data_IF_213881787349
#
_entry.id   IF_213881787349
#
_cell.length_a   1.000
_cell.length_b   1.000
_cell.length_c   1.000
_cell.angle_alpha   90.00
_cell.angle_beta   90.00
_cell.angle_gamma   90.00
#
_symmetry.space_group_name_H-M   'P 1'
#
loop_
_entity.id
_entity.type
_entity.pdbx_description
1 polymer ?
#
# COMPACT_ATOMS: atom_id res chain seq x y z
N UNK A 1 1.51 -15.22 22.24
CA UNK A 1 1.74 -14.03 20.52
C UNK A 1 2.42 -12.88 20.93
N UNK A 2 3.41 -12.52 20.26
CA UNK A 2 4.56 -11.55 20.51
C UNK A 2 3.94 -10.62 19.90
N UNK A 3 3.74 -8.92 20.64
CA UNK A 3 2.86 -7.91 20.36
C UNK A 3 3.83 -7.67 19.07
N UNK A 4 2.93 -6.98 17.96
CA UNK A 4 3.15 -6.39 16.77
C UNK A 4 3.44 -5.09 16.28
N UNK A 5 4.24 -4.69 15.76
CA UNK A 5 4.86 -3.27 16.01
C UNK A 5 4.88 -2.71 14.53
N UNK A 6 3.43 -1.81 13.88
CA UNK A 6 3.34 -1.88 12.68
C UNK A 6 3.38 -0.22 12.35
N UNK A 7 4.20 0.16 11.79
CA UNK A 7 4.32 1.28 11.40
C UNK A 7 3.13 1.96 9.96
N UNK A 8 3.04 3.26 9.81
CA UNK A 8 2.21 3.82 9.02
C UNK A 8 3.69 5.05 8.48
N UNK A 9 3.70 5.09 7.05
CA UNK A 9 4.47 5.92 6.66
C UNK A 9 4.58 7.92 6.16
N UNK A 10 4.18 8.40 7.29
CA UNK A 10 4.06 9.48 7.58
C UNK A 10 5.01 10.67 6.96
N UNK A 11 5.20 10.54 5.63
CA UNK A 11 5.76 11.43 5.60
C UNK A 11 4.83 12.69 4.38
N UNK A 12 3.91 12.03 3.93
CA UNK A 12 2.89 12.46 3.38
C UNK A 12 1.79 11.69 3.11
N UNK A 13 0.51 12.15 3.28
CA UNK A 13 -1.07 11.49 2.84
C UNK A 13 -2.05 11.23 3.75
N UNK A 14 -2.66 9.55 3.54
CA UNK A 14 -4.11 9.43 4.60
C UNK A 14 -3.19 8.45 5.80
N UNK A 15 -2.42 9.48 6.83
CA UNK A 15 -2.03 8.89 7.88
C UNK A 15 -2.83 8.64 8.75
N UNK A 16 -3.95 9.20 9.07
CA UNK A 16 -4.62 9.35 10.05
C UNK A 16 -5.55 7.79 10.53
N UNK A 17 -6.12 8.16 8.85
CA UNK A 17 -7.46 7.23 8.41
C UNK A 17 -6.84 5.51 8.46
N UNK A 18 -5.66 5.20 7.87
CA UNK A 18 -4.68 4.38 7.87
C UNK A 18 -4.17 3.78 9.38
N UNK A 19 -3.98 4.67 10.32
CA UNK A 19 -3.66 4.79 11.93
C UNK A 19 -5.05 3.81 12.30
N UNK A 20 -5.81 4.61 12.39
CA UNK A 20 -7.76 4.40 12.80
C UNK A 20 -7.59 2.94 12.21
N UNK A 21 -7.38 2.56 11.07
CA UNK A 21 -8.10 1.52 10.31
C UNK A 21 -7.16 0.03 10.89
N UNK A 22 -5.57 0.39 10.93
CA UNK A 22 -5.15 -0.73 11.49
C UNK A 22 -5.44 -0.81 13.01
N UNK A 23 -5.48 0.18 13.66
CA UNK A 23 -5.79 -0.32 15.13
C UNK A 23 -6.97 -0.95 15.43
N UNK A 24 -8.50 -1.03 14.47
CA UNK A 24 -9.74 -1.47 14.62
C UNK A 24 -9.77 -3.07 14.36
N UNK A 25 -8.07 -3.30 13.17
CA UNK A 25 -8.21 -4.58 12.80
C UNK A 25 -7.68 -4.90 13.30
N UNK A 26 -6.76 -4.87 13.99
CA UNK A 26 -5.61 -5.62 15.10
C UNK A 26 -6.89 -5.78 16.30
N UNK A 27 -7.63 -5.47 17.23
CA UNK A 27 -8.86 -5.12 17.86
C UNK A 27 -9.74 -6.13 17.39
N UNK A 28 -10.14 -5.99 16.13
CA UNK A 28 -11.39 -7.15 15.61
C UNK A 28 -10.34 -8.69 15.91
N UNK A 29 -9.29 -8.43 15.68
CA UNK A 29 -8.62 -9.70 15.34
C UNK A 29 -7.65 -10.47 16.45
N UNK A 30 -7.83 -9.60 18.03
CA UNK A 30 -7.43 -9.80 19.32
C UNK A 30 -5.91 -9.96 19.41
N UNK A 31 -5.30 -9.14 18.08
CA UNK A 31 -3.49 -8.94 17.83
C UNK A 31 -2.73 -7.90 19.17
N UNK A 32 -2.44 -7.93 20.07
CA UNK A 32 -1.46 -7.23 20.73
C UNK A 32 -0.36 -6.37 19.96
N UNK A 33 -0.70 -5.19 20.50
CA UNK A 33 0.91 -4.20 19.71
C UNK A 33 0.79 -2.67 19.70
N UNK A 34 1.46 -2.51 18.74
CA UNK A 34 1.50 -0.76 18.30
C UNK A 34 1.18 -0.60 17.40
N UNK A 35 0.32 0.53 17.03
CA UNK A 35 0.72 1.24 15.65
C UNK A 35 1.14 2.52 15.83
N UNK A 36 2.09 2.72 14.65
CA UNK A 36 3.19 3.98 15.09
C UNK A 36 3.28 4.90 13.55
N UNK A 37 2.92 6.65 13.52
CA UNK A 37 3.57 6.95 12.71
C UNK A 37 5.12 7.07 12.56
N UNK A 38 5.54 6.91 11.52
CA UNK A 38 6.74 6.68 11.17
C UNK A 38 7.32 7.56 10.00
N UNK A 39 9.00 8.25 10.35
CA UNK A 39 9.20 8.96 9.35
C UNK A 39 10.70 8.94 9.07
N UNK A 40 11.34 8.19 10.40
CA UNK A 40 12.71 8.01 10.08
C UNK A 40 13.46 6.88 9.79
N UNK A 41 14.55 6.47 9.51
CA UNK A 41 15.20 5.31 9.09
C UNK A 41 15.14 4.46 10.53
N UNK A 42 15.36 4.91 11.58
CA UNK A 42 15.70 4.02 12.71
C UNK A 42 13.94 3.60 13.37
N UNK A 43 12.70 4.41 13.14
CA UNK A 43 11.72 4.04 13.11
C UNK A 43 11.65 3.31 12.41
N UNK A 44 11.58 3.06 11.00
CA UNK A 44 11.23 2.09 9.94
C UNK A 44 11.91 0.64 10.29
N UNK A 45 13.49 0.75 10.66
CA UNK A 45 13.68 -0.77 11.02
C UNK A 45 13.16 -1.46 12.20
N UNK A 46 12.56 -0.54 13.09
CA UNK A 46 12.33 -1.06 14.08
C UNK A 46 10.69 -2.08 14.37
N UNK A 47 10.47 -1.97 13.02
CA UNK A 47 9.10 -2.45 12.64
C UNK A 47 8.76 -3.39 11.89
N UNK A 48 7.46 -4.59 12.29
CA UNK A 48 7.63 -5.97 12.16
C UNK A 48 6.47 -5.43 10.61
N UNK A 49 5.78 -4.20 10.31
CA UNK A 49 4.96 -4.60 9.26
C UNK A 49 5.37 -2.80 8.65
N UNK A 50 4.44 -2.59 7.74
CA UNK A 50 4.57 -1.33 7.57
C UNK A 50 3.32 -1.06 5.89
N UNK A 51 2.69 0.08 6.39
CA UNK A 51 1.49 0.86 5.77
C UNK A 51 2.44 1.76 4.62
N UNK A 52 2.24 2.04 3.50
CA UNK A 52 2.41 3.26 2.48
C UNK A 52 1.42 3.95 2.10
N UNK A 53 0.88 4.77 2.77
CA UNK A 53 -0.35 5.46 2.62
C UNK A 53 -0.41 5.95 1.03
N UNK A 54 -2.00 6.42 0.57
CA UNK A 54 -2.27 7.23 0.05
C UNK A 54 -2.00 8.39 -0.12
N UNK A 55 -1.72 9.09 -1.25
CA UNK A 55 -1.07 10.77 -0.93
C UNK A 55 -0.75 11.40 -2.87
N UNK A 56 0.57 11.68 -2.87
CA UNK A 56 1.12 12.18 -3.95
C UNK A 56 2.28 11.54 -3.70
N UNK A 57 2.55 10.68 -4.44
CA UNK A 57 3.96 10.06 -4.84
C UNK A 57 5.24 10.21 -5.10
N UNK A 58 4.97 11.39 -5.83
CA UNK A 58 6.45 12.12 -6.28
C UNK A 58 7.01 12.20 -4.82
N UNK A 59 6.02 13.36 -4.56
CA UNK A 59 6.85 14.17 -2.86
C UNK A 59 6.69 13.23 -2.04
N UNK A 60 6.49 12.02 -1.64
CA UNK A 60 6.52 10.80 -0.95
C UNK A 60 7.86 10.64 -1.19
N UNK A 61 8.50 10.46 -2.44
CA UNK A 61 9.71 9.52 -2.89
C UNK A 61 10.66 10.76 -2.65
N UNK A 62 10.34 12.12 -3.07
CA UNK A 62 11.57 12.74 -2.87
C UNK A 62 11.53 13.11 -1.36
N UNK A 63 10.87 13.11 -0.56
CA UNK A 63 11.18 13.11 1.35
C UNK A 63 11.79 11.92 1.59
N UNK A 64 11.40 10.78 1.03
CA UNK A 64 11.94 9.32 1.42
C UNK A 64 13.52 9.72 0.93
N UNK A 65 14.23 9.91 0.10
CA UNK A 65 15.31 10.53 -0.25
C UNK A 65 15.92 11.42 0.68
N UNK A 66 15.41 12.65 0.67
CA UNK A 66 16.03 13.73 1.54
C UNK A 66 16.05 13.37 2.99
N UNK A 67 15.18 12.87 3.96
CA UNK A 67 15.80 11.84 5.03
C UNK A 67 16.14 10.91 5.09
N UNK A 68 16.50 10.22 4.09
CA UNK A 68 16.71 8.58 3.90
C UNK A 68 16.14 7.41 4.51
N UNK A 69 14.72 7.51 4.78
CA UNK A 69 14.02 6.77 4.26
C UNK A 69 13.80 5.86 3.37
N UNK A 70 14.11 6.27 1.82
CA UNK A 70 14.65 5.75 0.71
C UNK A 70 15.01 4.43 1.23
N UNK A 71 15.92 4.29 1.94
CA UNK A 71 17.21 3.40 2.29
C UNK A 71 16.45 2.35 3.41
N UNK A 72 15.93 2.38 4.08
CA UNK A 72 15.70 1.75 5.11
C UNK A 72 14.20 0.94 4.87
N UNK A 73 13.46 1.67 3.98
CA UNK A 73 12.51 0.92 3.38
C UNK A 73 12.62 -0.27 2.30
N UNK A 74 14.22 -0.04 1.42
CA UNK A 74 14.67 -0.78 0.58
C UNK A 74 15.04 -2.14 1.49
N UNK A 75 15.72 -1.79 2.21
CA UNK A 75 16.35 -2.49 3.40
C UNK A 75 15.73 -3.75 4.09
N UNK A 76 14.20 -3.03 4.70
CA UNK A 76 13.34 -3.80 5.45
C UNK A 76 12.45 -4.40 4.61
N UNK A 77 12.27 -4.33 3.08
CA UNK A 77 11.30 -5.24 1.99
C UNK A 77 12.07 -5.96 1.28
N UNK A 78 13.84 -5.92 1.42
CA UNK A 78 14.34 -6.94 0.88
C UNK A 78 15.09 -7.82 2.26
N UNK A 79 14.25 -7.64 3.66
CA UNK A 79 14.04 -8.59 4.44
C UNK A 79 13.17 -8.84 4.78
N UNK A 80 12.30 -9.29 3.97
CA UNK A 80 10.64 -9.86 3.66
C UNK A 80 9.85 -8.99 4.36
N UNK A 81 10.09 -8.03 5.30
CA UNK A 81 8.99 -6.68 6.18
C UNK A 81 7.87 -7.26 5.30
N UNK A 82 6.74 -7.33 5.46
CA UNK A 82 4.65 -7.34 5.30
C UNK A 82 5.04 -5.77 4.92
N UNK A 83 4.44 -5.01 3.89
CA UNK A 83 4.00 -3.95 3.07
C UNK A 83 2.87 -4.13 2.77
N UNK A 84 2.02 -3.01 3.22
CA UNK A 84 0.56 -2.57 2.50
C UNK A 84 1.12 -0.81 1.37
N UNK A 85 0.84 -1.18 0.09
CA UNK A 85 1.26 0.05 -0.47
C UNK A 85 -0.53 0.39 -0.95
N UNK A 86 -0.71 1.58 -0.81
CA UNK A 86 -2.33 2.25 -1.00
C UNK A 86 -2.19 3.13 -2.14
N UNK A 87 -2.64 3.05 -2.63
CA UNK A 87 -2.72 4.57 -3.93
C UNK A 87 -1.12 4.54 -4.21
N UNK A 88 -1.21 5.83 -4.09
CA UNK A 88 0.63 6.13 -4.23
C UNK A 88 1.62 5.36 -3.64
N UNK A 89 1.37 4.43 -2.46
CA UNK A 89 2.27 3.78 -2.13
C UNK A 89 2.39 2.48 -2.64
N UNK A 90 1.18 2.11 -3.40
CA UNK A 90 1.36 1.18 -4.35
C UNK A 90 2.35 1.68 -5.79
N UNK A 91 2.27 2.75 -6.07
CA UNK A 91 3.23 3.49 -7.46
C UNK A 91 4.76 3.75 -6.96
N UNK A 92 4.61 4.18 -5.23
CA UNK A 92 5.89 3.96 -4.58
C UNK A 92 6.90 2.96 -4.70
N UNK A 93 5.66 1.73 -4.70
CA UNK A 93 6.76 0.17 -4.47
C UNK A 93 7.18 -0.11 -5.98
N UNK A 94 6.23 0.07 -7.11
CA UNK A 94 6.53 -0.49 -8.59
C UNK A 94 7.94 -0.06 -8.81
N UNK A 95 8.06 -0.78 -10.29
CA UNK A 95 9.41 -0.82 -10.92
C UNK A 95 9.45 0.13 -11.35
N UNK A 96 8.19 0.25 -12.41
CA UNK A 96 7.78 1.96 -13.06
C UNK A 96 6.80 2.28 -13.29
N UNK A 97 6.48 3.69 -13.06
CA UNK A 97 5.60 4.46 -13.41
C UNK A 97 5.68 5.42 -14.08
N UNK A 98 4.50 5.56 -15.09
CA UNK A 98 3.70 6.49 -16.26
C UNK A 98 2.52 7.36 -15.73
N UNK A 99 2.91 8.77 -16.34
CA UNK A 99 1.50 9.31 -16.13
C UNK A 99 0.64 9.37 -17.71
N UNK A 100 -0.35 9.05 -17.55
CA UNK A 100 -1.63 9.02 -18.99
C UNK A 100 -0.95 10.28 -19.56
N UNK A 101 -1.19 11.28 -19.28
CA UNK A 101 -0.93 12.37 -20.26
C UNK A 101 0.68 12.75 -20.65
N UNK A 102 1.58 12.60 -19.86
CA UNK A 102 2.79 13.19 -19.49
C UNK A 102 4.11 11.67 -20.17
N UNK A 103 4.10 10.91 -20.08
CA UNK A 103 4.04 9.64 -20.26
C UNK A 103 4.79 9.17 -19.37
N UNK A 104 6.55 8.85 -19.37
CA UNK A 104 7.32 7.92 -18.11
C UNK A 104 7.38 9.25 -16.97
N UNK A 105 7.75 8.59 -15.91
CA UNK A 105 7.59 9.61 -14.49
C UNK A 105 9.30 9.15 -14.10
N UNK A 106 9.65 10.22 -14.11
CA UNK A 106 11.14 10.89 -13.04
C UNK A 106 10.84 10.69 -11.46
N UNK A 107 10.14 10.20 -11.12
CA UNK A 107 9.95 10.00 -10.04
C UNK A 107 10.94 8.80 -9.21
N UNK A 108 11.45 9.12 -7.98
CA UNK A 108 11.95 7.94 -7.09
C UNK A 108 10.98 7.15 -6.85
N UNK A 109 11.20 5.67 -7.14
CA UNK A 109 10.44 4.30 -6.78
C UNK A 109 11.04 3.75 -6.32
N UNK A 110 10.58 2.07 -4.97
CA UNK A 110 11.61 1.59 -4.48
C UNK A 110 12.12 0.55 -5.26
N UNK A 111 11.19 0.35 -6.17
CA UNK A 111 11.59 -0.94 -7.17
C UNK A 111 11.66 -2.50 -6.47
N UNK A 112 10.45 -2.68 -5.75
CA UNK A 112 9.89 -3.57 -4.91
C UNK A 112 8.77 -4.36 -5.67
N UNK A 113 8.39 -3.85 -6.23
CA UNK A 113 6.82 -4.81 -6.22
C UNK A 113 6.88 -4.72 -8.31
N UNK A 114 7.47 -6.30 -8.77
CA UNK A 114 7.55 -6.09 -10.11
C UNK A 114 6.52 -5.97 -11.11
N UNK A 115 5.61 -4.75 -11.14
CA UNK A 115 4.70 -3.72 -11.81
C UNK A 115 5.16 -2.51 -12.54
N UNK A 116 4.23 -2.54 -13.58
CA UNK A 116 4.41 -1.06 -14.63
C UNK A 116 3.01 -0.61 -14.30
N UNK A 117 2.66 0.86 -13.34
CA UNK A 117 1.81 1.18 -13.58
C UNK A 117 1.52 2.80 -13.88
N UNK A 118 0.33 3.03 -14.11
CA UNK A 118 -0.13 4.03 -14.80
C UNK A 118 -0.99 4.90 -13.97
N UNK A 119 -0.42 6.18 -13.95
CA UNK A 119 -1.04 6.81 -12.96
C UNK A 119 -2.45 7.33 -13.19
N UNK A 120 -3.30 7.87 -12.64
CA UNK A 120 -4.48 8.74 -13.19
C UNK A 120 -5.38 7.75 -13.91
N UNK A 121 -5.05 6.46 -13.64
CA UNK A 121 -5.63 5.86 -14.86
C UNK A 121 -7.43 5.77 -15.07
N UNK A 122 -8.05 6.00 -13.77
CA UNK A 122 -9.30 6.23 -13.87
C UNK A 122 -9.75 7.88 -13.97
N UNK A 123 -9.18 8.77 -14.62
CA UNK A 123 -9.70 10.15 -14.76
C UNK A 123 -8.72 10.84 -14.07
N UNK A 124 -9.15 12.18 -13.97
CA UNK A 124 -8.72 13.53 -13.21
C UNK A 124 -9.28 13.76 -11.53
N UNK A 125 -8.85 14.14 -11.10
CA UNK A 125 -9.29 14.60 -9.77
C UNK A 125 -10.90 14.78 -9.38
N UNK A 126 -11.70 15.25 -10.41
CA UNK A 126 -12.98 14.87 -10.72
C UNK A 126 -14.07 14.11 -10.53
N UNK A 127 -13.05 12.95 -10.77
CA UNK A 127 -13.64 11.30 -11.30
C UNK A 127 -13.21 10.53 -9.96
N UNK A 128 -13.21 10.98 -9.13
CA UNK A 128 -13.66 10.32 -7.68
C UNK A 128 -14.62 9.64 -7.68
N UNK A 129 -14.75 8.16 -7.71
CA UNK A 129 -15.90 7.04 -7.72
C UNK A 129 -15.36 6.46 -5.84
N UNK A 130 -16.95 5.99 -5.88
CA UNK A 130 -16.99 4.81 -4.99
C UNK A 130 -17.24 2.62 -6.07
N UNK A 131 -16.86 2.44 -6.19
CA UNK A 131 -17.16 0.73 -6.46
C UNK A 131 -17.12 -0.20 -5.81
N UNK A 132 -18.01 -1.13 -5.73
CA UNK A 132 -17.95 -2.58 -5.34
C UNK A 132 -16.78 -3.11 -5.80
N UNK A 133 -15.81 -3.86 -5.42
CA UNK A 133 -14.69 -4.60 -5.72
C UNK A 133 -14.67 -5.91 -5.62
N UNK A 134 -14.55 -7.32 -6.26
CA UNK A 134 -13.60 -8.21 -5.40
C UNK A 134 -12.36 -8.72 -5.57
N UNK A 135 -12.16 -9.33 -4.19
CA UNK A 135 -10.52 -9.29 -3.76
C UNK A 135 -10.64 -11.32 -3.52
N UNK A 136 -11.27 -12.32 -4.06
CA UNK A 136 -11.87 -13.47 -3.74
C UNK A 136 -10.34 -13.99 -3.37
N UNK A 137 -8.87 -14.17 -3.91
CA UNK A 137 -7.96 -14.40 -3.57
C UNK A 137 -7.83 -13.94 -1.87
N UNK A 138 -7.95 -13.13 -1.46
CA UNK A 138 -8.01 -12.79 -0.04
C UNK A 138 -9.46 -13.21 0.57
N UNK A 139 -10.13 -14.17 0.49
CA UNK A 139 -11.74 -14.10 0.85
C UNK A 139 -12.42 -13.42 1.14
N UNK A 140 -12.57 -12.10 0.50
CA UNK A 140 -13.18 -10.95 0.73
C UNK A 140 -14.04 -10.78 -1.10
N UNK A 141 -15.19 -11.37 -1.28
CA UNK A 141 -16.16 -11.54 -2.00
C UNK A 141 -16.49 -9.86 -2.52
N UNK A 142 -16.58 -8.90 -1.44
CA UNK A 142 -17.18 -7.89 -1.68
C UNK A 142 -16.55 -7.15 -1.15
N UNK A 143 -15.92 -5.61 -1.40
CA UNK A 143 -15.12 -4.73 -0.98
C UNK A 143 -15.87 -3.28 -1.47
N UNK A 144 -16.61 -2.24 -0.94
CA UNK A 144 -16.09 -0.86 -1.05
C UNK A 144 -15.21 -0.14 -1.33
N UNK A 145 -15.05 -0.16 -2.61
CA UNK A 145 -13.18 0.56 -3.15
C UNK A 145 -13.69 1.79 -3.03
N UNK A 146 -12.66 3.20 -2.63
CA UNK A 146 -12.53 4.18 -2.57
C UNK A 146 -11.57 5.02 -3.73
N UNK A 147 -12.15 5.34 -5.17
CA UNK A 147 -10.88 5.51 -6.13
C UNK A 147 -10.78 6.90 -5.69
N UNK A 148 -9.46 7.76 -5.64
CA UNK A 148 -9.26 8.78 -5.54
C UNK A 148 -8.09 9.14 -6.54
N UNK A 149 -8.21 9.99 -8.14
CA UNK A 149 -7.17 9.77 -9.07
C UNK A 149 -6.30 8.33 -8.81
N UNK A 150 -6.93 7.02 -8.78
CA UNK A 150 -6.47 6.00 -8.50
C UNK A 150 -5.75 5.95 -9.77
N UNK A 151 -4.48 4.79 -8.93
CA UNK A 151 -3.52 4.10 -10.16
C UNK A 151 -4.18 3.10 -11.18
N UNK A 152 -3.74 2.40 -11.89
CA UNK A 152 -4.24 0.99 -12.30
C UNK A 152 -2.57 0.39 -12.65
N UNK A 153 -2.81 -0.84 -12.53
CA UNK A 153 -1.55 -1.87 -12.73
C UNK A 153 -1.70 -1.99 -14.73
N UNK A 154 -0.45 -1.93 -15.14
CA UNK A 154 -0.98 -2.19 -16.73
C UNK A 154 -0.21 -3.69 -16.80
N UNK A 155 1.03 -3.53 -16.39
CA UNK A 155 1.85 -5.48 -16.54
C UNK A 155 2.17 -5.48 -15.36
N UNK A 156 2.25 -6.84 -15.01
CA UNK A 156 2.36 -7.81 -13.68
C UNK A 156 4.08 -8.52 -14.39
N UNK A 157 4.67 -8.57 -13.62
CA UNK A 157 6.18 -9.80 -13.82
C UNK A 157 5.29 -11.52 -13.46
N UNK A 158 5.88 -12.38 -13.06
CA UNK A 158 5.74 -14.00 -13.20
C UNK A 158 5.09 -13.89 -11.46
N UNK A 159 5.88 -13.62 -10.95
CA UNK A 159 5.74 -13.44 -9.37
C UNK A 159 4.48 -12.67 -8.96
N UNK A 160 4.14 -11.43 -9.75
CA UNK A 160 2.71 -11.21 -9.00
C UNK A 160 1.70 -11.54 -9.17
N UNK A 161 1.01 -12.02 -8.21
CA UNK A 161 -0.73 -12.28 -8.09
C UNK A 161 -1.67 -11.06 -8.22
N UNK A 162 -2.53 -11.03 -8.96
CA UNK A 162 -3.56 -10.55 -8.89
C UNK A 162 -4.58 -10.61 -7.98
N UNK A 163 -4.94 -9.41 -6.99
CA UNK A 163 -5.96 -10.40 -6.67
C UNK A 163 -7.11 -9.29 -6.83
N UNK A 164 -7.52 -8.30 -7.51
CA UNK A 164 -8.85 -7.56 -7.96
C UNK A 164 -8.55 -6.94 -9.18
N UNK A 165 -9.46 -6.94 -10.21
CA UNK A 165 -9.71 -6.23 -11.12
C UNK A 165 -11.30 -5.09 -11.41
N UNK A 166 -11.47 -4.14 -11.83
CA UNK A 166 -12.57 -3.40 -11.97
C UNK A 166 -12.39 -2.28 -13.62
N UNK A 167 -13.18 -2.81 -14.07
CA UNK A 167 -12.98 -2.65 -15.47
C UNK A 167 -11.93 -2.99 -16.34
N UNK A 168 -11.86 -4.06 -16.42
CA UNK A 168 -10.38 -4.67 -16.74
C UNK A 168 -8.87 -4.77 -16.32
N UNK A 169 -9.06 -3.46 -15.72
CA UNK A 169 -7.59 -2.69 -14.95
C UNK A 169 -7.83 -3.43 -13.70
N UNK A 170 -6.43 -3.83 -13.55
CA UNK A 170 -5.93 -4.33 -12.38
C UNK A 170 -5.93 -3.37 -11.46
N UNK A 171 -6.66 -3.42 -10.05
CA UNK A 171 -6.67 -3.00 -8.80
C UNK A 171 -6.01 -3.30 -7.50
N UNK A 172 -6.01 -4.13 -7.49
CA UNK A 172 -5.22 -4.91 -6.29
C UNK A 172 -4.10 -6.19 -6.49
N UNK A 173 -2.99 -6.47 -6.03
CA UNK A 173 -2.38 -7.20 -6.09
C UNK A 173 -1.30 -7.70 -4.91
N UNK A 174 -0.71 -8.42 -4.99
CA UNK A 174 0.73 -9.05 -4.30
C UNK A 174 1.44 -9.98 -4.92
N UNK A 175 3.04 -9.67 -4.01
CA UNK A 175 4.19 -10.02 -4.47
C UNK A 175 4.84 -10.96 -3.09
N UNK A 176 5.14 -12.15 -2.84
CA UNK A 176 5.68 -12.39 -1.63
C UNK A 176 4.96 -11.25 -0.61
N UNK A 177 5.67 -10.58 -0.04
CA UNK A 177 5.17 -10.16 1.41
C UNK A 177 4.25 -8.56 1.11
N UNK A 178 4.28 -8.11 -0.31
CA UNK A 178 4.06 -6.78 -0.51
C UNK A 178 2.47 -7.25 -1.10
N UNK A 179 1.53 -6.21 -0.51
CA UNK A 179 0.07 -6.10 -0.73
C UNK A 179 0.04 -4.60 -1.22
N UNK A 180 -0.76 -4.45 -2.55
CA UNK A 180 -0.95 -3.26 -3.07
C UNK A 180 -1.92 -3.18 -3.55
N UNK A 181 -3.19 -2.11 -3.19
CA UNK A 181 -4.11 -1.06 -3.76
C UNK A 181 -4.06 0.06 -4.57
N UNK A 182 -5.01 -0.14 -5.72
CA UNK A 182 -5.42 1.51 -6.09
C UNK A 182 -6.51 2.28 -5.56
N UNK A 183 -7.04 1.51 -5.01
CA UNK A 183 -7.86 2.18 -3.79
C UNK A 183 -7.65 2.48 -2.42
N UNK A 184 -8.79 3.32 -2.02
CA UNK A 184 -8.00 3.51 -0.75
C UNK A 184 -9.52 2.66 0.65
N UNK A 185 -8.85 1.74 0.67
CA UNK A 185 -9.70 0.87 2.18
C UNK A 185 -9.84 1.49 3.03
N UNK A 186 -8.96 2.61 3.86
CA UNK A 186 -8.76 3.49 4.77
C UNK A 186 -9.77 4.39 5.18
N UNK A 187 -10.42 4.41 3.84
CA UNK A 187 -11.57 5.37 3.69
C UNK A 187 -13.40 4.52 3.82
N UNK A 188 -13.25 3.52 4.44
CA UNK A 188 -14.12 2.91 4.64
C UNK A 188 -14.78 2.05 5.69
N UNK A 189 -15.74 1.69 6.80
CA UNK A 189 -15.83 1.15 7.50
C UNK A 189 -15.02 -0.18 7.71
N UNK A 190 -15.14 -0.81 6.63
CA UNK A 190 -14.92 -2.17 6.51
C UNK A 190 -13.25 -2.27 6.61
N UNK A 191 -12.88 -2.88 7.35
CA UNK A 191 -11.43 -3.32 7.62
C UNK A 191 -11.09 -4.61 7.10
N UNK A 192 -11.34 -4.73 6.76
CA UNK A 192 -11.22 -6.86 5.85
C UNK A 192 -9.70 -6.48 5.38
N UNK A 193 -9.69 -5.83 4.30
CA UNK A 193 -8.58 -5.37 3.51
C UNK A 193 -7.34 -5.25 5.05
N UNK A 194 -7.05 -4.25 5.76
CA UNK A 194 -6.22 -4.19 6.74
C UNK A 194 -6.15 -5.91 8.04
N UNK A 195 -6.95 -6.14 8.12
CA UNK A 195 -6.99 -7.17 9.03
C UNK A 195 -6.49 -8.55 8.17
N UNK A 196 -6.27 -8.76 6.96
CA UNK A 196 -5.54 -9.40 6.14
C UNK A 196 -3.73 -9.09 6.24
N UNK A 197 -3.87 -7.87 5.81
CA UNK A 197 -2.40 -7.08 6.20
C UNK A 197 -1.71 -7.27 7.41
N UNK A 198 -2.62 -7.37 8.81
CA UNK A 198 -2.36 -7.42 10.05
C UNK A 198 -1.79 -9.40 10.24
N UNK A 199 -2.73 -9.89 9.70
CA UNK A 199 -2.93 -11.14 9.62
C UNK A 199 -1.43 -11.77 8.87
N UNK A 200 -0.49 -11.44 7.78
CA UNK A 200 0.48 -11.09 6.84
C UNK A 200 1.47 -10.91 7.99
N UNK A 201 1.86 -9.63 8.74
CA UNK A 201 2.69 -9.16 9.63
C UNK A 201 2.59 -10.44 10.85
N UNK A 202 1.87 -10.88 11.28
CA UNK A 202 1.71 -11.68 12.42
C UNK A 202 2.33 -13.30 11.51
N UNK A 203 1.93 -13.69 10.59
CA UNK A 203 2.42 -14.71 10.55
C UNK A 203 3.93 -14.93 10.17
N UNK A 204 4.29 -13.61 9.24
CA UNK A 204 5.72 -13.37 9.54
C UNK A 204 6.75 -13.07 10.67
N UNK A 205 6.30 -12.61 11.34
CA UNK A 205 7.17 -12.52 12.40
C UNK A 205 6.86 -13.86 13.52
N UNK A 206 6.34 -14.76 13.25
CA UNK A 206 6.14 -16.31 13.87
C UNK A 206 7.34 -17.14 13.07
#
# INVERSE_FOLDING_TARGET
MSELDIGILALQGDVAENFMSTMMAMNELGIDGSVSQVKTPDQISALDGLIIPGGESTMMGQLSLVNGAMNALKEKIESEMPVLGICAGMILLSKNSKDRVVGATEQPLLDALDVEIERNSFGRQKDSFEAEVSLEPMDIPSFQGVFIRAPAVLQTGSDVETLGKFNEKIIAVKQGNILATSFHPELTRDVSLHKQFVQMVAKSKN
#
